data_IF_248281725790
#
_entry.id   IF_248281725790
#
_cell.length_a   1.000
_cell.length_b   1.000
_cell.length_c   1.000
_cell.angle_alpha   90.00
_cell.angle_beta   90.00
_cell.angle_gamma   90.00
#
_symmetry.space_group_name_H-M   'P 1'
#
loop_
_entity.id
_entity.type
_entity.pdbx_description
1 polymer ?
#
# COMPACT_ATOMS: atom_id res chain seq x y z
N UNK A 1 -3.12 29.47 -7.15
CA UNK A 1 -3.73 28.12 -7.51
C UNK A 1 -3.50 27.17 -6.36
N UNK A 2 -4.15 26.76 -6.16
CA UNK A 2 -4.31 25.82 -4.89
C UNK A 2 -3.80 24.80 -5.67
N UNK A 3 -3.23 23.32 -4.73
CA UNK A 3 -2.52 22.16 -5.04
C UNK A 3 -2.95 21.22 -3.93
N UNK A 4 -3.33 20.42 -4.24
CA UNK A 4 -3.48 18.72 -3.04
C UNK A 4 -2.19 18.80 -2.67
N UNK A 5 -1.97 18.31 -1.94
CA UNK A 5 -0.52 18.10 -1.19
C UNK A 5 -0.19 16.54 -1.36
N UNK A 6 -0.95 15.69 -0.44
CA UNK A 6 -1.39 14.20 -0.36
C UNK A 6 -2.62 13.77 -0.35
N UNK A 7 -3.21 12.34 0.00
CA UNK A 7 -3.52 11.80 0.23
C UNK A 7 -3.72 11.64 1.86
N UNK A 8 -4.80 12.62 2.84
CA UNK A 8 -4.40 12.54 4.67
C UNK A 8 -4.65 11.27 5.01
N UNK A 9 -5.98 10.65 4.62
CA UNK A 9 -6.53 9.07 4.87
C UNK A 9 -7.33 8.59 4.07
N UNK A 10 -7.70 7.74 3.83
CA UNK A 10 -9.15 6.87 3.75
C UNK A 10 -9.66 6.27 4.28
N UNK A 11 -11.30 6.23 4.17
CA UNK A 11 -12.22 5.45 5.14
C UNK A 11 -12.63 4.50 4.75
N UNK A 12 -12.65 3.25 5.35
CA UNK A 12 -12.75 1.46 4.76
C UNK A 12 -14.09 1.31 6.60
N UNK A 13 -15.01 0.45 5.44
CA UNK A 13 -15.63 -0.06 6.76
C UNK A 13 -15.17 -1.29 7.65
N UNK A 14 -15.96 -1.51 8.25
CA UNK A 14 -15.28 -3.07 9.63
C UNK A 14 -16.26 -3.42 10.29
N UNK A 15 -16.15 -4.56 10.82
CA UNK A 15 -17.65 -4.92 11.85
C UNK A 15 -17.48 -5.41 13.30
N UNK A 16 -15.65 -5.30 13.29
CA UNK A 16 -15.06 -5.34 14.65
C UNK A 16 -14.06 -4.97 14.59
N UNK A 17 -13.57 -3.59 15.83
CA UNK A 17 -12.99 -2.30 15.66
C UNK A 17 -11.52 -3.43 16.57
N UNK A 18 -11.53 -3.94 17.04
CA UNK A 18 -10.54 -4.75 18.39
C UNK A 18 -10.03 -5.90 17.21
N UNK A 19 -10.12 -5.99 16.70
CA UNK A 19 -10.23 -7.48 15.43
C UNK A 19 -9.42 -6.74 14.64
N UNK A 20 -9.57 -5.65 14.24
CA UNK A 20 -9.31 -4.99 13.08
C UNK A 20 -7.58 -4.18 13.32
N UNK A 21 -7.66 -3.37 14.38
CA UNK A 21 -6.67 -2.74 14.84
C UNK A 21 -5.38 -4.17 15.11
N UNK A 22 -5.87 -4.92 15.98
CA UNK A 22 -4.93 -6.57 16.17
C UNK A 22 -4.46 -6.47 14.72
N UNK A 23 -5.03 -6.77 13.67
CA UNK A 23 -4.87 -7.17 12.34
C UNK A 23 -3.91 -6.26 11.84
N UNK A 24 -4.32 -5.08 11.69
CA UNK A 24 -3.68 -4.14 11.14
C UNK A 24 -2.19 -3.39 11.60
N UNK A 25 -2.12 -3.83 12.88
CA UNK A 25 -0.88 -3.89 13.56
C UNK A 25 0.14 -4.96 13.59
N UNK A 26 0.06 -6.13 13.36
CA UNK A 26 0.33 -7.07 13.25
C UNK A 26 0.98 -7.62 12.13
N UNK A 27 0.17 -7.28 11.10
CA UNK A 27 0.50 -7.55 9.91
C UNK A 27 1.35 -6.22 9.10
N UNK A 28 0.82 -5.03 9.17
CA UNK A 28 1.13 -3.95 8.44
C UNK A 28 2.09 -2.88 9.88
N UNK A 29 2.39 -3.38 10.55
CA UNK A 29 3.37 -2.26 11.58
C UNK A 29 1.70 -1.13 12.07
N UNK A 30 0.75 -1.04 11.88
CA UNK A 30 -0.32 0.21 11.72
C UNK A 30 0.17 0.13 13.82
N UNK A 31 -0.44 2.13 13.95
CA UNK A 31 0.03 2.51 15.44
C UNK A 31 -1.90 3.02 15.48
N UNK A 32 -2.06 2.61 16.59
CA UNK A 32 -3.21 3.31 17.27
C UNK A 32 -2.87 4.94 17.46
N UNK A 33 -3.89 5.51 16.93
CA UNK A 33 -4.27 7.00 17.01
C UNK A 33 -5.08 7.28 18.09
N UNK A 34 -4.43 7.95 19.39
CA UNK A 34 -5.32 7.98 20.26
C UNK A 34 -6.38 9.28 19.89
N UNK A 35 -7.32 9.52 19.72
CA UNK A 35 -7.96 10.79 19.60
C UNK A 35 -9.07 11.37 20.74
N UNK A 36 -8.78 10.86 21.90
CA UNK A 36 -9.38 10.64 22.86
C UNK A 36 -11.00 10.33 22.90
N UNK A 37 -12.02 10.01 23.94
CA UNK A 37 -12.61 8.71 24.53
C UNK A 37 -13.70 9.36 23.46
N UNK A 38 -14.02 10.28 23.16
CA UNK A 38 -15.53 10.16 22.29
C UNK A 38 -15.15 10.16 21.28
N UNK A 39 -14.19 10.54 20.34
CA UNK A 39 -13.43 9.88 19.00
C UNK A 39 -13.45 9.01 19.13
N UNK A 40 -12.34 8.28 19.61
CA UNK A 40 -12.09 6.69 19.86
C UNK A 40 -13.35 5.67 19.89
N UNK A 41 -14.45 6.59 20.60
CA UNK A 41 -15.94 5.85 20.35
C UNK A 41 -16.75 5.23 19.26
N UNK A 42 -16.23 6.25 18.36
CA UNK A 42 -16.91 6.25 17.26
C UNK A 42 -16.22 5.78 15.62
N UNK A 43 -14.67 5.76 15.96
CA UNK A 43 -13.80 5.90 15.05
C UNK A 43 -12.90 5.12 15.38
N UNK A 44 -11.89 4.22 14.80
CA UNK A 44 -11.12 3.52 14.66
C UNK A 44 -10.05 4.37 14.21
N UNK A 45 -8.92 4.69 14.16
CA UNK A 45 -8.03 5.94 13.38
C UNK A 45 -6.42 4.94 13.62
N UNK A 46 -5.63 4.64 12.62
CA UNK A 46 -4.15 4.24 12.58
C UNK A 46 -3.95 4.50 11.65
N UNK A 47 -2.31 4.77 12.01
CA UNK A 47 -1.50 4.99 11.18
C UNK A 47 -0.20 4.31 10.60
N UNK A 48 -0.52 4.48 9.32
CA UNK A 48 0.19 3.52 8.74
C UNK A 48 1.76 4.81 7.72
N UNK A 49 2.90 4.81 8.18
CA UNK A 49 4.01 5.82 7.59
C UNK A 49 3.40 7.29 8.12
N UNK A 50 3.41 7.45 6.55
CA UNK A 50 2.88 9.33 7.14
C UNK A 50 1.28 9.46 6.71
N UNK A 51 0.41 8.46 6.47
CA UNK A 51 -1.28 8.40 6.16
C UNK A 51 -1.74 7.65 7.31
N UNK A 52 -2.93 8.41 7.30
CA UNK A 52 -3.41 7.37 8.43
C UNK A 52 -4.74 6.51 7.81
N UNK A 53 -5.04 5.57 8.27
CA UNK A 53 -6.74 4.59 8.06
C UNK A 53 -7.78 4.73 9.07
N UNK A 54 -8.80 5.86 8.58
CA UNK A 54 -10.34 5.69 9.47
C UNK A 54 -11.28 4.71 9.21
N UNK A 55 -11.35 4.18 10.24
CA UNK A 55 -12.83 2.96 9.99
C UNK A 55 -13.90 3.34 10.53
N UNK A 56 -15.01 3.15 9.95
CA UNK A 56 -16.32 2.91 10.33
C UNK A 56 -16.57 1.71 10.82
N UNK A 57 -17.26 1.40 11.67
CA UNK A 57 -17.91 0.18 12.43
C UNK A 57 -19.26 0.23 11.97
N UNK A 58 -19.62 -1.08 11.30
CA UNK A 58 -20.79 -1.14 10.65
C UNK A 58 -20.73 -3.05 10.80
N UNK A 59 -22.31 -3.21 11.37
CA UNK A 59 -22.76 -4.50 11.58
C UNK A 59 -22.43 -5.23 10.13
N UNK A 60 -22.30 -4.91 8.68
CA UNK A 60 -22.14 -5.78 7.88
C UNK A 60 -21.17 -4.35 6.76
N UNK A 61 -20.41 -4.39 6.70
CA UNK A 61 -19.61 -3.70 6.37
C UNK A 61 -19.69 -4.18 4.60
N UNK A 62 -19.56 -2.76 3.83
CA UNK A 62 -19.61 -3.14 2.47
C UNK A 62 -18.27 -2.99 2.01
N UNK A 63 -17.73 -4.15 0.70
CA UNK A 63 -16.58 -3.94 0.19
C UNK A 63 -16.76 -3.68 -0.92
N UNK A 64 -16.25 -2.95 -1.86
CA UNK A 64 -16.71 -2.62 -3.37
C UNK A 64 -15.68 -3.89 -4.02
N UNK A 65 -15.68 -4.32 -4.71
CA UNK A 65 -14.96 -5.42 -5.81
C UNK A 65 -14.07 -4.46 -6.36
N UNK A 66 -12.61 -4.99 -6.01
CA UNK A 66 -11.40 -4.18 -7.06
C UNK A 66 -10.90 -2.78 -6.53
N UNK A 67 -12.18 -2.49 -5.84
CA UNK A 67 -11.82 -1.35 -5.10
C UNK A 67 -10.58 -1.28 -4.33
N UNK A 68 -9.50 -0.69 -3.75
CA UNK A 68 -8.67 -1.17 -2.94
C UNK A 68 -7.69 0.50 -2.65
N UNK A 69 -6.95 0.25 -1.88
CA UNK A 69 -5.59 1.46 -1.80
C UNK A 69 -4.46 0.22 -1.40
N UNK A 70 -3.53 1.56 -2.04
CA UNK A 70 -2.02 0.85 -1.95
C UNK A 70 -0.97 1.26 -0.98
N UNK A 71 -0.24 0.52 -0.25
CA UNK A 71 0.28 1.05 0.48
C UNK A 71 2.26 0.15 -0.06
N UNK A 72 2.96 1.77 -0.23
CA UNK A 72 4.08 1.17 -0.71
C UNK A 72 5.31 0.84 0.74
N UNK A 73 5.77 -0.42 0.54
CA UNK A 73 6.14 -0.93 1.50
C UNK A 73 8.27 -1.02 1.01
N UNK A 74 9.09 -0.43 2.14
CA UNK A 74 10.46 -0.19 2.15
C UNK A 74 10.85 -1.72 1.85
N UNK A 75 10.55 -2.80 2.53
CA UNK A 75 11.43 -4.08 2.27
C UNK A 75 10.19 -5.28 1.54
N UNK A 76 10.27 -5.61 0.60
CA UNK A 76 9.82 -6.52 -0.24
C UNK A 76 9.80 -7.66 0.23
N UNK A 77 10.65 -8.25 0.68
CA UNK A 77 11.20 -9.56 1.02
C UNK A 77 10.72 -9.89 2.20
N UNK A 78 10.85 -8.92 3.06
CA UNK A 78 10.29 -8.60 4.78
C UNK A 78 8.76 -8.57 4.72
N UNK A 79 8.17 -8.19 3.96
CA UNK A 79 6.78 -8.06 3.43
C UNK A 79 6.24 -9.60 4.24
N UNK A 80 6.63 -10.13 2.55
CA UNK A 80 6.32 -11.19 2.07
C UNK A 80 6.42 -12.58 3.28
N UNK A 81 8.10 -12.48 4.05
CA UNK A 81 7.73 -13.62 5.12
C UNK A 81 7.20 -13.15 6.16
N UNK A 82 6.79 -11.59 6.25
CA UNK A 82 5.73 -11.37 7.12
C UNK A 82 3.73 -12.49 7.41
N UNK A 83 3.44 -12.21 6.18
CA UNK A 83 2.39 -12.67 5.30
C UNK A 83 2.25 -14.36 5.86
N UNK A 84 3.39 -14.82 5.03
CA UNK A 84 3.88 -16.27 5.49
C UNK A 84 3.91 -16.87 6.75
N UNK A 85 4.73 -15.74 7.81
CA UNK A 85 4.88 -16.29 9.17
C UNK A 85 3.21 -15.70 9.69
N UNK A 86 2.59 -15.18 9.21
CA UNK A 86 0.93 -14.57 9.65
C UNK A 86 -0.10 -15.79 9.48
N UNK A 87 0.33 -16.65 8.16
CA UNK A 87 -0.80 -17.14 7.55
C UNK A 87 -1.99 -16.42 6.45
N UNK A 88 -1.06 -14.61 6.18
CA UNK A 88 -1.92 -14.19 5.36
C UNK A 88 -1.83 -14.56 3.52
N UNK A 89 -2.96 -15.09 3.39
CA UNK A 89 -3.15 -15.16 1.33
C UNK A 89 -2.68 -14.37 0.88
N UNK A 90 -2.14 -13.95 -0.07
CA UNK A 90 -1.86 -12.88 -1.00
C UNK A 90 -2.10 -13.70 -1.96
N UNK A 91 -2.26 -12.47 -3.18
CA UNK A 91 -2.41 -12.66 -4.51
C UNK A 91 -1.54 -11.59 -5.54
N UNK A 92 -1.20 -12.26 -6.85
CA UNK A 92 -1.52 -11.37 -7.83
C UNK A 92 -2.31 -10.20 -8.45
N UNK A 93 -3.36 -11.05 -8.53
CA UNK A 93 -4.78 -10.36 -9.11
C UNK A 93 -5.70 -10.43 -8.16
N UNK A 94 -6.36 -8.98 -7.66
CA UNK A 94 -7.54 -9.45 -7.24
C UNK A 94 -9.03 -10.41 -8.07
N UNK A 95 -9.52 -11.01 -7.74
CA UNK A 95 -10.65 -11.68 -7.82
C UNK A 95 -11.50 -11.07 -9.03
N UNK A 96 -11.42 -9.90 -9.05
CA UNK A 96 -12.04 -8.73 -9.56
C UNK A 96 -11.94 -7.68 -10.67
N UNK A 97 -10.09 -8.11 -10.43
CA UNK A 97 -9.03 -7.33 -11.53
C UNK A 97 -9.29 -8.05 -13.29
N UNK A 98 -10.24 -7.56 -14.06
CA UNK A 98 -9.55 -7.95 -15.54
C UNK A 98 -8.30 -7.66 -16.33
N UNK A 99 -7.90 -6.60 -15.59
CA UNK A 99 -6.19 -6.37 -15.99
C UNK A 99 -5.58 -7.70 -16.36
N UNK A 100 -5.10 -8.23 -17.80
CA UNK A 100 -4.61 -9.16 -17.69
C UNK A 100 -3.33 -9.15 -17.38
N UNK A 101 -2.29 -9.80 -16.90
CA UNK A 101 -1.11 -10.05 -15.99
C UNK A 101 -0.06 -9.80 -16.75
N UNK A 102 -0.60 -8.48 -16.65
CA UNK A 102 1.33 -7.62 -16.92
C UNK A 102 2.53 -8.08 -15.71
N UNK A 103 3.33 -8.37 -16.73
CA UNK A 103 4.73 -8.77 -15.38
C UNK A 103 5.02 -10.27 -14.91
N UNK A 104 4.88 -11.50 -15.24
CA UNK A 104 5.69 -12.97 -14.65
C UNK A 104 4.00 -13.77 -14.48
N UNK A 105 5.00 -14.74 -13.99
CA UNK A 105 3.57 -16.26 -14.01
C UNK A 105 3.37 -16.29 -12.68
N UNK A 106 3.67 -16.10 -11.56
CA UNK A 106 4.18 -15.70 -10.37
C UNK A 106 2.50 -15.82 -10.21
N UNK A 107 1.88 -16.44 -9.27
CA UNK A 107 0.52 -16.34 -8.80
C UNK A 107 0.09 -15.57 -7.96
N UNK A 108 0.65 -15.19 -7.06
CA UNK A 108 1.45 -14.69 -5.72
C UNK A 108 1.50 -13.25 -5.66
N UNK A 109 2.68 -13.00 -6.83
CA UNK A 109 2.90 -11.38 -6.95
C UNK A 109 3.30 -10.95 -8.16
N UNK A 110 3.32 -10.09 -8.23
CA UNK A 110 3.30 -9.33 -9.61
C UNK A 110 4.74 -8.76 -9.90
N UNK A 111 5.13 -8.25 -10.70
CA UNK A 111 6.46 -7.54 -11.28
C UNK A 111 6.06 -6.94 -12.65
N UNK A 112 6.29 -5.65 -12.58
CA UNK A 112 6.19 -4.55 -13.75
C UNK A 112 7.46 -4.61 -14.43
N UNK A 113 7.74 -4.98 -15.75
CA UNK A 113 8.87 -4.85 -16.50
C UNK A 113 9.81 -3.91 -16.87
N UNK A 114 8.90 -2.21 -17.07
CA UNK A 114 9.13 -1.30 -17.37
C UNK A 114 9.28 0.04 -16.44
N UNK A 115 8.85 -0.71 -14.76
CA UNK A 115 9.45 0.19 -13.61
C UNK A 115 10.15 -0.70 -12.54
N UNK A 116 10.08 -2.27 -12.50
CA UNK A 116 10.31 -3.20 -11.72
C UNK A 116 9.80 -3.01 -10.53
N UNK A 117 8.30 -2.55 -10.65
CA UNK A 117 7.95 -2.83 -9.49
C UNK A 117 6.83 -3.85 -9.37
N UNK A 118 7.30 -4.14 -7.98
CA UNK A 118 6.57 -5.41 -7.15
C UNK A 118 5.67 -4.87 -6.70
N UNK A 119 4.23 -5.86 -6.76
CA UNK A 119 2.69 -5.92 -5.90
C UNK A 119 2.45 -7.08 -5.84
N UNK A 120 1.35 -7.31 -4.76
CA UNK A 120 0.40 -8.26 -4.71
C UNK A 120 -0.56 -7.71 -3.72
N UNK A 121 -1.56 -8.28 -3.75
CA UNK A 121 -3.13 -7.87 -3.04
C UNK A 121 -3.03 -8.89 -1.97
N UNK A 122 -3.80 -8.15 -0.72
CA UNK A 122 -4.14 -9.07 0.31
C UNK A 122 -4.85 -8.84 0.96
N UNK A 123 -6.25 -9.13 1.55
CA UNK A 123 -7.33 -8.88 2.22
C UNK A 123 -7.16 -8.72 4.06
N UNK A 124 -8.43 -7.58 4.35
CA UNK A 124 -8.18 -7.41 5.99
C UNK A 124 -9.19 -8.53 6.39
N UNK A 125 -9.51 -8.60 7.62
CA UNK A 125 -10.41 -9.41 8.14
C UNK A 125 -11.50 -9.25 7.95
N UNK A 126 -12.38 -7.76 7.24
CA UNK A 126 -13.40 -8.07 6.36
C UNK A 126 -13.20 -7.83 5.33
N UNK A 127 -12.51 -8.26 4.78
CA UNK A 127 -12.75 -8.49 2.92
C UNK A 127 -12.14 -6.98 2.06
N UNK A 128 -11.41 -5.96 2.92
CA UNK A 128 -11.29 -4.87 2.18
C UNK A 128 -9.59 -5.38 1.76
N UNK A 129 -10.29 -4.92 0.44
CA UNK A 129 -8.42 -4.97 -0.53
C UNK A 129 -7.14 -3.98 -0.42
N UNK A 130 -6.60 -4.53 0.05
CA UNK A 130 -5.20 -3.71 -0.24
C UNK A 130 -4.06 -4.57 -0.94
N UNK A 131 -3.42 -2.85 -2.01
CA UNK A 131 -2.16 -3.72 -2.29
C UNK A 131 -1.02 -3.23 -1.81
N UNK A 132 -0.16 -3.84 -1.73
CA UNK A 132 1.37 -3.79 -1.56
C UNK A 132 2.55 -4.06 -2.44
N UNK A 133 2.71 -2.40 -2.69
CA UNK A 133 3.75 -1.85 -3.86
C UNK A 133 4.71 -2.00 -3.35
N UNK A 134 6.35 -2.28 -3.83
CA UNK A 134 7.16 -1.53 -3.58
C UNK A 134 8.12 -1.63 -4.88
N UNK A 135 8.93 -0.12 -5.16
CA UNK A 135 9.35 0.59 -6.01
C UNK A 135 10.91 0.28 -5.72
N UNK A 136 11.68 -0.65 -6.23
CA UNK A 136 12.96 -1.06 -6.12
C UNK A 136 14.15 0.19 -6.07
N UNK A 137 13.38 1.10 -6.77
CA UNK A 137 14.55 1.80 -7.58
C UNK A 137 13.84 3.66 -7.19
N UNK A 138 13.01 3.53 -6.13
CA UNK A 138 12.34 4.66 -5.62
C UNK A 138 11.42 5.35 -6.51
N UNK A 139 10.58 6.15 -5.58
CA UNK A 139 9.47 7.00 -6.71
C UNK A 139 10.32 8.83 -6.72
N UNK A 140 9.24 9.19 -7.99
CA UNK A 140 9.49 10.68 -7.59
C UNK A 140 8.17 11.27 -8.04
N UNK A 141 7.79 12.54 -7.36
CA UNK A 141 6.28 12.94 -7.43
C UNK A 141 6.59 13.80 -9.42
N UNK A 142 5.49 14.43 -9.15
CA UNK A 142 5.69 15.10 -10.45
C UNK A 142 6.20 16.08 -11.21
N UNK A 143 7.10 16.69 -10.59
CA UNK A 143 8.21 17.46 -10.36
C UNK A 143 9.49 17.00 -10.76
N UNK A 144 9.58 15.29 -10.76
CA UNK A 144 10.75 14.79 -10.81
C UNK A 144 11.43 14.62 -9.18
N UNK A 145 11.05 14.98 -8.07
CA UNK A 145 11.92 15.44 -6.87
C UNK A 145 11.48 13.85 -6.24
N UNK A 146 12.13 12.91 -5.38
CA UNK A 146 12.44 12.22 -4.36
C UNK A 146 11.03 12.35 -3.70
N UNK A 147 10.36 11.01 -3.64
CA UNK A 147 9.41 10.60 -2.70
C UNK A 147 10.23 10.15 -1.25
N UNK A 148 9.74 11.18 -0.36
CA UNK A 148 11.11 10.79 0.80
C UNK A 148 10.77 9.18 1.39
N UNK A 149 11.35 8.29 1.58
CA UNK A 149 11.68 7.27 2.30
C UNK A 149 11.22 6.22 1.05
N UNK A 150 11.19 6.10 -0.37
CA UNK A 150 11.17 5.50 -1.60
C UNK A 150 12.74 5.53 -1.57
N UNK A 151 13.52 6.40 -1.71
CA UNK A 151 15.07 6.24 -2.22
C UNK A 151 16.25 5.88 -1.33
N UNK A 152 15.87 4.49 -0.68
CA UNK A 152 16.88 4.56 0.10
C UNK A 152 18.08 3.41 -0.62
N UNK A 153 17.90 2.86 -1.95
CA UNK A 153 18.82 2.36 -2.70
C UNK A 153 19.48 3.10 -4.01
N UNK A 154 21.02 3.66 -3.75
CA UNK A 154 21.33 4.20 -5.15
C UNK A 154 20.79 3.25 -6.55
N UNK A 155 20.65 3.91 -7.19
CA UNK A 155 20.04 3.58 -9.13
C UNK A 155 19.11 4.28 -9.56
N UNK A 156 18.94 3.68 -10.62
CA UNK A 156 17.93 4.45 -11.49
C UNK A 156 16.93 4.93 -10.76
N UNK A 157 16.04 6.21 -10.98
CA UNK A 157 14.63 6.65 -10.47
C UNK A 157 13.40 6.61 -11.54
N UNK A 158 12.65 6.17 -11.07
CA UNK A 158 11.45 5.91 -11.74
C UNK A 158 10.24 7.00 -11.87
N UNK A 159 9.91 7.31 -12.60
CA UNK A 159 8.61 8.30 -12.43
C UNK A 159 7.65 7.12 -12.89
N UNK A 160 6.54 7.47 -11.65
CA UNK A 160 5.15 6.81 -12.06
C UNK A 160 4.33 7.63 -12.89
N UNK A 161 4.00 8.02 -13.80
CA UNK A 161 2.55 8.68 -14.59
C UNK A 161 2.34 8.11 -15.94
N UNK A 162 1.42 8.42 -16.34
CA UNK A 162 0.86 7.48 -17.41
C UNK A 162 1.97 8.29 -18.64
N UNK A 163 2.85 7.43 -19.58
CA UNK A 163 3.39 7.86 -21.01
C UNK A 163 4.62 7.84 -20.08
N UNK A 164 4.85 7.27 -18.79
CA UNK A 164 6.47 6.76 -18.12
C UNK A 164 7.62 6.77 -18.67
N UNK A 165 8.27 7.02 -18.53
CA UNK A 165 9.77 6.82 -19.19
C UNK A 165 10.39 6.98 -18.25
N UNK A 166 11.36 5.37 -17.78
CA UNK A 166 12.26 5.31 -16.95
C UNK A 166 13.43 5.93 -17.57
N UNK A 167 13.65 6.89 -16.48
CA UNK A 167 15.10 7.58 -16.67
C UNK A 167 16.31 7.10 -15.43
N UNK A 168 17.34 6.97 -16.48
CA UNK A 168 18.41 6.21 -15.84
C UNK A 168 18.95 7.52 -15.39
N UNK A 169 19.60 7.38 -13.85
CA UNK A 169 20.25 7.92 -13.00
C UNK A 169 21.59 8.10 -13.64
N UNK A 170 22.22 8.97 -14.14
CA UNK A 170 23.37 9.04 -14.77
C UNK A 170 24.45 9.00 -13.23
N UNK A 171 25.51 8.22 -12.80
CA UNK A 171 26.08 8.19 -11.96
C UNK A 171 27.19 9.63 -11.85
N UNK A 172 26.66 10.45 -11.29
CA UNK A 172 27.03 11.50 -11.10
C UNK A 172 29.13 11.10 -10.46
N UNK A 173 29.70 10.97 -11.81
CA UNK A 173 31.40 10.46 -11.23
C UNK A 173 31.99 10.17 -10.10
N UNK A 174 32.53 8.97 -9.99
CA UNK A 174 33.53 8.85 -8.91
C UNK A 174 34.74 9.46 -9.54
#
# INVERSE_FOLDING_TARGET
MFRPKLIHHVNVQISNRERTQDWYTKVLGAEFLDRGPALNRRQLQLRLGTSEIHFTVRPQPTTIPSSHFALEVDDWNGILARLSELGIEHVRTSAASTMQNIGGTDPQQGRREDTGEHYTYIHDPDGNLIELVHHPLGLEDSQGRPVEGTHDVPGPRWIQIPGFVASAYEEEGA
#
